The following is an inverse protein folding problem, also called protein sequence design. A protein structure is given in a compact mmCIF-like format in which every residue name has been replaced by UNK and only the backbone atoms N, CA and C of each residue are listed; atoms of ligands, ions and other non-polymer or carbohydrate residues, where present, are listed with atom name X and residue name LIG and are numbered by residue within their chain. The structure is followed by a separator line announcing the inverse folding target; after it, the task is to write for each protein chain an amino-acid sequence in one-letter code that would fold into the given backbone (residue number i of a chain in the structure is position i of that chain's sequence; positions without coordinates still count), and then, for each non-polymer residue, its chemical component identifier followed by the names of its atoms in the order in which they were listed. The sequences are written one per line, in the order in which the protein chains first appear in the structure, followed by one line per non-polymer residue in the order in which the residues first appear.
data_IF_716574229246
#
_entry.id   IF_716574229246
#
_cell.length_a   1.000
_cell.length_b   1.000
_cell.length_c   1.000
_cell.angle_alpha   90.00
_cell.angle_beta   90.00
_cell.angle_gamma   90.00
#
_symmetry.space_group_name_H-M   'P 1'
#
loop_
_entity.id
_entity.type
_entity.pdbx_description
1 polymer ?
#
# COMPACT_ATOMS: atom_id res chain seq x y z
N UNK A 1 15.78 19.04 5.70
CA UNK A 1 14.93 19.00 4.18
C UNK A 1 13.35 19.10 4.29
N UNK A 2 12.54 18.30 5.45
CA UNK A 2 11.36 18.67 5.70
C UNK A 2 11.07 20.03 5.48
N UNK A 3 11.43 20.52 6.51
CA UNK A 3 10.54 22.43 6.40
C UNK A 3 10.50 23.15 5.07
N UNK A 4 11.41 22.74 4.76
CA UNK A 4 11.84 23.26 2.74
C UNK A 4 10.96 23.04 1.98
N UNK A 5 10.51 21.15 2.18
CA UNK A 5 9.23 20.75 1.32
C UNK A 5 8.17 21.27 1.97
N UNK A 6 7.79 21.34 3.09
CA UNK A 6 6.57 21.77 3.57
C UNK A 6 6.16 23.23 3.63
N UNK A 7 7.48 24.23 3.64
CA UNK A 7 7.16 25.60 3.20
C UNK A 7 6.42 25.93 1.87
N UNK A 8 6.93 25.04 0.55
CA UNK A 8 6.71 24.65 -0.70
C UNK A 8 5.40 23.97 -1.04
N UNK A 9 5.03 22.97 -0.29
CA UNK A 9 3.77 22.69 -0.42
C UNK A 9 2.49 23.47 -0.85
N UNK A 10 1.18 22.86 -1.65
CA UNK A 10 0.51 23.56 -2.01
C UNK A 10 -0.73 23.06 -1.38
N UNK A 11 -1.76 24.02 -1.11
CA UNK A 11 -3.43 23.43 -0.56
C UNK A 11 -3.69 22.36 -1.91
N UNK A 12 -4.66 21.13 -1.41
CA UNK A 12 -5.22 20.54 -2.03
C UNK A 12 -6.55 21.36 -3.56
N UNK A 13 -6.12 21.15 -4.75
CA UNK A 13 -7.51 21.47 -5.48
C UNK A 13 -8.63 20.58 -5.86
N UNK A 14 -9.59 21.10 -5.19
CA UNK A 14 -10.84 20.10 -4.90
C UNK A 14 -11.23 20.07 -6.21
N UNK A 15 -11.69 18.58 -6.82
CA UNK A 15 -12.67 18.34 -8.10
C UNK A 15 -13.92 17.50 -7.76
N UNK A 16 -15.21 18.24 -8.04
CA UNK A 16 -16.48 17.93 -7.81
C UNK A 16 -16.52 16.34 -8.27
N UNK A 17 -16.71 15.21 -7.07
CA UNK A 17 -16.33 13.80 -7.20
C UNK A 17 -15.31 13.41 -7.31
N UNK A 18 -14.17 13.68 -7.54
CA UNK A 18 -12.77 12.76 -7.49
C UNK A 18 -11.80 13.65 -5.73
N UNK A 19 -11.54 12.45 -5.09
CA UNK A 19 -11.04 13.04 -3.65
C UNK A 19 -9.78 13.68 -4.26
N UNK A 20 -9.10 14.13 -3.32
CA UNK A 20 -7.77 15.06 -3.39
C UNK A 20 -6.74 14.31 -3.18
N UNK A 21 -6.05 13.50 -3.98
CA UNK A 21 -4.87 13.04 -3.95
C UNK A 21 -3.14 13.61 -3.08
N UNK A 22 -2.93 13.29 -1.95
CA UNK A 22 -1.49 13.19 -1.56
C UNK A 22 -0.62 11.96 -1.73
N UNK A 23 0.32 12.72 -1.87
CA UNK A 23 1.37 11.28 -2.05
C UNK A 23 2.49 11.36 -0.94
N UNK A 24 2.54 10.31 -0.28
CA UNK A 24 3.25 10.24 0.87
C UNK A 24 4.30 8.91 1.14
N UNK A 25 5.82 8.75 0.27
CA UNK A 25 6.15 7.03 0.15
C UNK A 25 7.69 7.20 0.74
N UNK A 26 7.48 6.18 1.55
CA UNK A 26 8.88 6.31 2.06
C UNK A 26 9.74 4.77 1.11
N UNK A 27 11.07 5.02 1.70
CA UNK A 27 11.74 3.93 0.37
C UNK A 27 11.83 2.83 1.23
N UNK A 28 12.27 1.81 0.48
CA UNK A 28 12.70 0.49 1.18
C UNK A 28 14.23 0.52 2.66
N UNK A 29 14.35 1.86 2.68
CA UNK A 29 15.79 1.99 3.50
C UNK A 29 14.58 1.97 5.37
N UNK A 30 13.98 2.17 5.34
CA UNK A 30 13.02 2.54 6.82
C UNK A 30 12.09 0.96 6.88
N UNK A 31 12.33 0.35 6.27
CA UNK A 31 11.38 -1.06 6.51
C UNK A 31 12.12 -1.70 7.72
N UNK A 32 11.01 -2.49 8.39
CA UNK A 32 11.58 -3.37 9.47
C UNK A 32 13.07 -3.99 9.62
N UNK A 33 13.90 -4.25 8.24
CA UNK A 33 14.83 -5.18 7.93
C UNK A 33 16.00 -4.63 8.54
N UNK A 34 15.95 -2.63 8.24
CA UNK A 34 17.06 -1.96 8.55
C UNK A 34 17.11 -0.72 9.86
N UNK A 35 15.59 -0.72 10.12
CA UNK A 35 15.27 -0.32 11.35
C UNK A 35 14.54 -1.03 12.52
N UNK A 36 15.17 -0.82 13.78
CA UNK A 36 14.44 -1.27 14.94
C UNK A 36 13.08 0.26 15.07
N UNK A 37 12.26 -0.95 15.84
CA UNK A 37 11.04 0.36 16.21
C UNK A 37 11.36 1.28 17.05
N UNK A 38 12.79 1.55 17.61
CA UNK A 38 13.23 2.60 18.67
C UNK A 38 13.94 3.61 17.48
N UNK A 39 15.11 3.52 16.60
CA UNK A 39 15.06 4.04 15.38
C UNK A 39 14.27 4.43 14.68
N UNK A 40 13.40 3.94 14.48
CA UNK A 40 12.60 4.39 13.39
C UNK A 40 11.61 5.71 13.64
N UNK A 41 11.69 5.16 15.50
CA UNK A 41 10.60 6.41 16.37
C UNK A 41 11.83 7.78 16.15
N UNK A 42 12.99 7.32 16.66
CA UNK A 42 13.67 8.62 16.47
C UNK A 42 14.37 9.67 14.95
N UNK A 43 14.35 8.55 14.21
CA UNK A 43 14.90 9.08 12.79
C UNK A 43 14.01 9.51 12.12
N UNK A 44 12.44 8.85 12.15
CA UNK A 44 11.71 8.37 10.54
C UNK A 44 10.39 9.21 11.30
N UNK A 45 9.53 8.41 12.38
CA UNK A 45 8.20 8.58 12.20
C UNK A 45 7.96 10.14 12.52
N UNK A 46 8.49 10.98 13.54
CA UNK A 46 8.50 12.21 13.27
C UNK A 46 7.89 13.21 12.11
N UNK A 47 9.40 13.28 11.44
CA UNK A 47 9.16 13.74 10.82
C UNK A 47 8.02 13.24 9.28
N UNK A 48 8.42 12.01 9.45
CA UNK A 48 6.94 11.10 8.21
C UNK A 48 5.55 11.90 8.62
N UNK A 49 5.20 11.47 10.05
CA UNK A 49 4.14 11.99 10.84
C UNK A 49 3.83 13.87 10.26
N UNK A 50 5.03 14.12 10.81
CA UNK A 50 4.02 15.66 10.39
C UNK A 50 4.47 16.19 9.14
N UNK A 51 4.72 15.13 7.63
CA UNK A 51 4.45 15.33 6.65
C UNK A 51 3.13 15.12 6.40
N UNK A 52 2.86 13.73 6.74
CA UNK A 52 1.62 13.34 6.52
C UNK A 52 0.17 14.38 7.09
N UNK A 53 0.25 14.65 8.43
CA UNK A 53 -0.30 15.76 8.95
C UNK A 53 -0.21 17.71 8.30
N UNK A 54 0.36 17.39 7.52
CA UNK A 54 0.51 18.67 6.38
C UNK A 54 -0.38 18.42 5.70
N UNK A 55 -0.44 17.03 5.36
CA UNK A 55 -0.76 17.04 3.97
C UNK A 55 -2.22 17.18 4.25
N UNK A 56 -2.66 16.35 5.43
CA UNK A 56 -4.39 16.48 5.01
C UNK A 56 -4.60 17.55 6.03
N UNK A 57 -3.81 18.56 6.83
CA UNK A 57 -4.10 20.25 6.44
C UNK A 57 -4.17 20.89 5.15
N UNK A 58 -3.28 20.03 4.17
CA UNK A 58 -3.84 21.46 3.27
C UNK A 58 -4.83 21.01 2.12
N UNK A 59 -5.89 19.59 2.84
CA UNK A 59 -7.03 19.53 1.98
C UNK A 59 -6.96 18.57 1.54
N UNK A 60 -5.90 17.57 1.63
CA UNK A 60 -5.91 16.09 0.14
C UNK A 60 -6.68 14.96 1.54
N UNK A 61 -7.32 14.73 0.62
CA UNK A 61 -8.60 13.32 1.94
C UNK A 61 -7.89 11.94 1.40
N UNK A 62 -7.01 12.22 0.47
CA UNK A 62 -6.55 10.34 0.43
C UNK A 62 -4.74 10.85 0.25
N UNK A 63 -4.08 9.89 0.69
CA UNK A 63 -2.27 10.10 1.01
C UNK A 63 -2.37 8.49 0.50
N UNK A 64 -1.54 8.68 -0.61
CA UNK A 64 -1.41 7.23 -1.05
C UNK A 64 0.41 7.19 -0.87
N UNK A 65 0.22 6.10 -0.52
CA UNK A 65 1.85 5.12 0.34
C UNK A 65 2.27 3.79 -0.48
N UNK A 66 3.79 4.03 -0.79
CA UNK A 66 4.46 2.63 -1.46
C UNK A 66 5.07 1.72 -0.15
N UNK A 67 4.57 0.90 0.64
CA UNK A 67 5.51 0.51 1.45
C UNK A 67 6.62 -0.46 0.62
N UNK A 68 7.50 -0.09 -0.03
CA UNK A 68 8.38 -1.38 -1.07
C UNK A 68 9.16 -2.22 -0.17
N UNK A 69 9.44 -2.01 1.29
CA UNK A 69 10.15 -3.16 1.78
C UNK A 69 8.98 -3.41 3.27
N UNK A 70 9.47 -4.84 4.25
CA UNK A 70 8.36 -5.15 4.90
C UNK A 70 8.08 -3.74 6.03
N UNK A 71 7.09 -4.21 6.39
CA UNK A 71 6.52 -3.07 7.28
C UNK A 71 5.28 -3.66 8.50
N UNK A 72 5.84 -4.69 9.07
CA UNK A 72 4.37 -5.14 9.99
C UNK A 72 4.84 -4.35 11.41
N UNK A 73 6.09 -3.95 11.74
CA UNK A 73 6.08 -3.54 12.97
C UNK A 73 5.74 -1.88 13.26
N UNK A 74 5.20 -1.68 12.04
CA UNK A 74 5.03 -0.05 11.63
C UNK A 74 3.70 0.22 11.60
N UNK A 75 3.09 -1.24 11.61
CA UNK A 75 1.51 -0.80 10.43
C UNK A 75 0.81 -0.14 12.00
N UNK A 76 0.87 0.07 13.20
CA UNK A 76 0.13 0.57 14.32
C UNK A 76 0.28 1.98 14.16
N UNK A 77 1.36 3.21 13.75
CA UNK A 77 1.25 4.16 13.49
C UNK A 77 0.43 5.08 12.61
N UNK A 78 -0.11 3.66 11.63
CA UNK A 78 -1.21 4.21 10.52
C UNK A 78 -2.36 4.38 11.34
N UNK A 79 -2.18 3.47 12.32
CA UNK A 79 -4.12 3.42 12.68
C UNK A 79 -4.85 5.06 13.55
N UNK A 80 -3.72 5.91 13.89
CA UNK A 80 -3.97 7.06 14.43
C UNK A 80 -5.07 7.85 13.13
N UNK A 81 -5.00 7.34 12.01
CA UNK A 81 -5.40 8.08 10.77
C UNK A 81 -7.03 8.35 10.38
N UNK A 82 -7.84 8.69 9.89
CA UNK A 82 -9.12 8.56 9.48
C UNK A 82 -9.58 8.14 8.72
N UNK A 83 -10.75 6.89 8.83
CA UNK A 83 -11.32 6.20 8.37
C UNK A 83 -11.22 6.38 6.79
N UNK A 84 -10.84 5.52 5.48
CA UNK A 84 -10.71 5.75 4.39
C UNK A 84 -9.91 6.78 3.87
N UNK A 85 -8.97 7.49 4.57
CA UNK A 85 -7.96 8.42 4.10
C UNK A 85 -6.69 8.02 3.62
N UNK A 86 -6.82 6.31 2.82
CA UNK A 86 -4.87 6.31 3.06
C UNK A 86 -5.31 5.45 1.45
N UNK A 87 -4.56 4.89 0.61
CA UNK A 87 -4.43 4.17 -0.34
C UNK A 87 -2.91 3.53 -0.06
N UNK A 88 -2.65 2.23 0.52
CA UNK A 88 -1.62 1.77 0.60
C UNK A 88 -0.58 0.40 -0.13
N UNK A 89 0.43 0.97 -0.56
CA UNK A 89 0.67 -0.64 -1.65
C UNK A 89 1.86 -1.07 -0.66
N UNK A 90 1.69 -2.40 -0.72
CA UNK A 90 2.75 -3.00 0.12
C UNK A 90 3.37 -3.81 -1.00
N UNK A 91 4.50 -4.06 -0.59
CA UNK A 91 5.75 -4.60 -1.26
C UNK A 91 5.83 -6.02 -0.54
N UNK A 92 6.46 -6.19 0.90
CA UNK A 92 7.00 -7.54 1.59
C UNK A 92 6.08 -7.67 2.86
N UNK A 93 5.26 -6.61 3.42
CA UNK A 93 4.46 -6.38 4.09
C UNK A 93 3.19 -7.48 4.48
N UNK A 94 3.12 -8.42 5.40
CA UNK A 94 2.00 -8.97 5.45
C UNK A 94 0.95 -8.29 5.18
N UNK A 95 0.00 -8.77 4.19
CA UNK A 95 -1.01 -7.98 3.73
C UNK A 95 -2.05 -8.65 4.41
N UNK A 96 -2.08 -9.87 5.05
CA UNK A 96 -3.51 -10.41 5.90
C UNK A 96 -3.49 -9.77 6.89
N UNK A 97 -2.51 -9.19 7.84
CA UNK A 97 -2.21 -8.42 8.97
C UNK A 97 -2.25 -7.02 8.85
N UNK A 98 -2.14 -6.79 7.79
CA UNK A 98 -2.47 -5.20 7.54
C UNK A 98 -3.84 -5.11 6.91
N UNK A 99 -4.69 -5.65 6.59
CA UNK A 99 -5.95 -5.65 6.21
C UNK A 99 -6.83 -5.64 8.00
N UNK A 100 -6.32 -6.52 8.73
CA UNK A 100 -6.90 -6.75 9.89
C UNK A 100 -6.53 -5.39 10.61
N UNK A 101 -5.39 -4.39 10.65
CA UNK A 101 -4.94 -3.47 11.57
C UNK A 101 -5.39 -2.18 10.55
N UNK A 102 -5.45 -1.86 9.33
CA UNK A 102 -5.77 -0.75 8.49
C UNK A 102 -7.01 -1.19 7.27
N UNK A 103 -7.73 -2.05 7.61
CA UNK A 103 -8.58 -2.04 6.32
C UNK A 103 -10.20 -1.45 6.58
N UNK A 104 -10.17 -0.73 7.50
CA UNK A 104 -11.24 0.20 7.84
C UNK A 104 -10.72 1.37 7.63
N UNK A 105 -9.32 2.08 7.46
CA UNK A 105 -8.55 2.87 7.29
C UNK A 105 -8.03 3.19 6.15
N UNK A 106 -7.32 2.08 5.07
CA UNK A 106 -6.71 2.33 3.63
C UNK A 106 -7.99 1.55 2.90
N UNK A 107 -7.35 1.72 1.62
CA UNK A 107 -7.69 0.91 0.69
C UNK A 107 -6.59 0.47 0.26
N UNK A 108 -5.77 -0.98 0.20
CA UNK A 108 -4.53 -1.98 0.71
C UNK A 108 -4.83 -2.60 -0.89
N UNK A 109 -3.34 -2.05 -1.38
CA UNK A 109 -2.99 -3.12 -2.78
C UNK A 109 -1.40 -3.61 -2.86
N UNK A 110 -1.93 -4.88 -3.45
CA UNK A 110 -0.54 -5.79 -3.58
C UNK A 110 -1.35 -7.04 -3.49
N UNK A 111 -0.47 -8.06 -2.25
CA UNK A 111 0.99 -7.79 -2.74
C UNK A 111 1.61 -9.50 -3.75
N UNK A 112 0.88 -9.66 -4.63
CA UNK A 112 1.36 -10.49 -5.21
C UNK A 112 3.27 -10.67 -6.01
N UNK A 113 3.72 -11.93 -5.35
CA UNK A 113 5.20 -11.63 -5.14
C UNK A 113 5.66 -11.36 -7.12
N UNK A 114 6.79 -10.65 -7.11
CA UNK A 114 7.49 -10.23 -8.21
C UNK A 114 8.15 -11.79 -8.86
N UNK A 115 8.47 -12.62 -7.82
CA UNK A 115 9.27 -14.08 -8.58
C UNK A 115 7.98 -15.54 -8.61
N UNK A 116 7.26 -15.18 -7.72
CA UNK A 116 5.64 -15.59 -8.26
C UNK A 116 5.32 -15.69 -9.49
N UNK A 117 5.47 -14.49 -10.02
CA UNK A 117 5.22 -14.16 -11.62
C UNK A 117 6.37 -14.36 -12.81
N UNK A 118 7.63 -14.69 -12.07
CA UNK A 118 8.57 -15.32 -12.95
C UNK A 118 8.96 -16.69 -12.58
N UNK A 119 8.48 -17.34 -11.74
CA UNK A 119 8.75 -18.91 -11.31
C UNK A 119 7.48 -19.69 -11.40
N UNK A 120 6.45 -19.47 -10.60
CA UNK A 120 5.34 -19.99 -10.15
C UNK A 120 4.54 -20.25 -11.77
N UNK A 121 3.93 -21.65 -11.35
CA UNK A 121 2.93 -22.07 -12.23
C UNK A 121 1.53 -21.14 -12.12
N UNK A 122 0.98 -20.73 -13.43
CA UNK A 122 -0.42 -20.12 -13.38
C UNK A 122 -1.31 -20.62 -12.38
N UNK A 123 -1.31 -21.70 -12.22
CA UNK A 123 -2.31 -22.49 -10.91
C UNK A 123 -1.96 -21.65 -9.68
N UNK A 124 -0.55 -21.60 -9.75
CA UNK A 124 0.28 -21.47 -8.31
C UNK A 124 -0.36 -19.46 -8.13
N UNK A 125 0.22 -18.59 -8.85
CA UNK A 125 -0.25 -17.77 -9.18
C UNK A 125 -2.15 -17.54 -8.93
N UNK A 126 -2.63 -18.41 -9.57
CA UNK A 126 -4.18 -18.17 -9.53
C UNK A 126 -4.83 -18.32 -7.94
N UNK A 127 -4.27 -19.30 -7.34
CA UNK A 127 -4.69 -19.90 -6.00
C UNK A 127 -4.09 -18.71 -5.11
N UNK A 128 -3.00 -17.86 -5.12
CA UNK A 128 -2.39 -16.95 -4.43
C UNK A 128 -3.22 -15.55 -4.16
N UNK A 129 -3.97 -15.16 -5.68
CA UNK A 129 -4.37 -14.44 -5.94
C UNK A 129 -6.00 -14.36 -5.86
N UNK A 130 -6.63 -16.06 -5.67
CA UNK A 130 -7.96 -16.05 -4.67
C UNK A 130 -7.88 -15.43 -3.78
N UNK A 131 -6.82 -16.01 -2.59
CA UNK A 131 -6.59 -16.24 -1.53
C UNK A 131 -6.60 -14.84 -1.11
N UNK A 132 -5.82 -13.50 -1.70
CA UNK A 132 -5.69 -12.10 -1.40
C UNK A 132 -7.23 -11.85 -1.59
N UNK A 133 -7.89 -12.29 -3.07
CA UNK A 133 -9.23 -11.31 -2.85
C UNK A 133 -10.16 -11.76 -2.10
N UNK A 134 -10.27 -13.23 -1.36
CA UNK A 134 -11.10 -13.81 -0.51
C UNK A 134 -11.24 -13.09 0.64
N UNK A 135 -10.07 -12.98 1.37
CA UNK A 135 -9.27 -12.42 2.71
C UNK A 135 -9.29 -10.92 2.66
N UNK A 136 -8.26 -10.79 1.81
CA UNK A 136 -8.25 -9.10 1.76
C UNK A 136 -8.63 -8.03 1.26
N UNK A 137 -9.36 -9.05 0.32
CA UNK A 137 -10.73 -8.25 -0.60
C UNK A 137 -12.36 -8.00 0.54
N UNK A 138 -12.18 -8.74 1.18
CA UNK A 138 -13.43 -8.69 2.06
C UNK A 138 -14.01 -7.78 2.32
N UNK A 139 -15.00 -6.83 2.47
CA UNK A 139 -15.74 -5.73 2.65
C UNK A 139 -15.19 -4.77 1.91
N UNK A 140 -14.27 -4.75 0.44
CA UNK A 140 -13.96 -3.86 -0.16
C UNK A 140 -12.78 -3.40 0.16
N UNK A 141 -11.80 -2.22 -0.50
CA UNK A 141 -10.79 -1.68 0.16
C UNK A 141 -9.69 -2.25 -0.23
N UNK A 142 -9.71 -2.69 -1.21
CA UNK A 142 -8.30 -4.03 -1.87
C UNK A 142 -8.28 -4.08 -3.41
N UNK A 143 -7.29 -3.60 -3.95
CA UNK A 143 -6.97 -3.84 -5.37
C UNK A 143 -5.78 -4.59 -5.40
N UNK A 144 -6.55 -5.86 -6.09
CA UNK A 144 -4.80 -6.73 -6.78
C UNK A 144 -4.01 -6.28 -7.70
N UNK A 145 -2.74 -6.53 -7.18
CA UNK A 145 -1.52 -5.96 -7.59
C UNK A 145 -0.47 -6.92 -7.16
N UNK A 146 0.84 -6.63 -8.25
CA UNK A 146 2.25 -7.24 -7.96
C UNK A 146 2.44 -6.28 -6.71
N UNK A 147 3.79 -6.94 -5.66
CA UNK A 147 4.69 -6.46 -5.00
C UNK A 147 5.52 -4.82 -5.50
N UNK A 148 5.79 -5.09 -6.99
CA UNK A 148 6.57 -3.72 -6.92
C UNK A 148 6.19 -3.87 -8.56
N UNK A 149 6.77 -2.89 -8.99
CA UNK A 149 6.49 -2.08 -10.40
C UNK A 149 7.51 -3.14 -11.42
N UNK A 150 8.26 -3.76 -10.91
CA UNK A 150 9.18 -4.68 -11.87
C UNK A 150 8.58 -6.37 -12.00
N UNK A 151 7.88 -5.87 -13.38
CA UNK A 151 7.56 -7.14 -14.26
C UNK A 151 7.91 -7.54 -15.46
N UNK A 152 9.15 -7.20 -15.67
CA UNK A 152 10.02 -7.56 -16.88
C UNK A 152 10.19 -8.94 -17.54
N UNK A 153 10.46 -9.56 -16.58
CA UNK A 153 10.85 -10.78 -16.35
C UNK A 153 9.62 -11.55 -16.06
N UNK A 154 8.69 -11.08 -15.82
CA UNK A 154 6.92 -11.84 -15.78
C UNK A 154 6.86 -12.70 -16.91
N UNK A 155 6.60 -13.97 -16.81
CA UNK A 155 6.06 -14.71 -17.62
C UNK A 155 4.52 -14.10 -17.61
N UNK A 156 4.25 -13.97 -19.27
CA UNK A 156 3.10 -13.94 -19.57
C UNK A 156 1.79 -14.62 -19.43
N UNK A 157 2.40 -15.74 -19.60
CA UNK A 157 0.67 -16.44 -18.42
C UNK A 157 0.36 -16.50 -17.24
N UNK A 158 1.71 -15.73 -16.12
CA UNK A 158 1.26 -15.64 -14.94
C UNK A 158 0.70 -14.18 -15.14
N UNK A 159 1.09 -13.61 -15.62
CA UNK A 159 0.02 -12.45 -15.86
C UNK A 159 -1.44 -12.69 -16.10
N UNK A 160 -1.38 -13.11 -17.02
CA UNK A 160 -2.96 -13.73 -17.87
C UNK A 160 -3.51 -14.45 -16.54
N UNK A 161 -2.81 -15.15 -15.66
CA UNK A 161 -3.41 -15.65 -15.03
C UNK A 161 -4.21 -15.06 -13.18
N UNK A 162 -2.66 -13.88 -12.81
CA UNK A 162 -3.46 -12.99 -12.23
C UNK A 162 -4.87 -12.15 -12.90
N UNK A 163 -4.61 -11.70 -14.24
CA UNK A 163 -5.60 -10.84 -14.45
C UNK A 163 -6.90 -11.24 -14.20
N UNK A 164 -7.15 -13.03 -15.09
CA UNK A 164 -8.46 -13.71 -14.82
C UNK A 164 -8.74 -13.77 -13.83
N UNK A 165 -7.96 -14.10 -12.56
CA UNK A 165 -7.89 -14.23 -11.11
C UNK A 165 -8.95 -13.14 -10.33
N UNK A 166 -8.36 -11.54 -10.79
CA UNK A 166 -9.25 -10.72 -10.75
C UNK A 166 -10.86 -10.43 -10.92
N UNK A 167 -11.30 -11.27 -12.61
CA UNK A 167 -12.21 -11.30 -13.27
C UNK A 167 -12.97 -12.14 -12.40
N UNK A 168 -12.05 -13.38 -12.37
CA UNK A 168 -13.06 -14.85 -11.73
C UNK A 168 -13.58 -14.40 -10.49
N UNK A 169 -12.61 -13.90 -9.49
CA UNK A 169 -13.00 -13.95 -7.96
C UNK A 169 -13.49 -12.82 -7.53
N UNK A 170 -13.13 -10.93 -8.31
CA UNK A 170 -13.40 -10.19 -7.93
C UNK A 170 -14.64 -9.67 -7.91
N UNK A 171 -15.80 -10.54 -8.56
CA UNK A 171 -16.78 -10.03 -8.89
C UNK A 171 -17.95 -10.34 -7.92
N UNK A 172 -17.28 -10.28 -6.47
CA UNK A 172 -18.40 -10.78 -5.60
C UNK A 172 -18.22 -10.43 -4.28
N UNK A 173 -19.02 -8.96 -3.23
CA UNK A 173 -19.19 -8.93 -2.41
C UNK A 173 -19.66 -7.27 -2.41
#
# INVERSE_FOLDING_TARGET
MLDFRIARATPAVKRPGHPALGSSGEAHRVSDEFFSNKQFEEFVWPYWKQAMDKTYELGYEIISMFFEGRRDKQLHYFTQYPKKSMLIRFAETDIFRAKEMLGDKACIMGNVPIAMLQVASPSAVEEYCKKLIKEVGKNGGFILRCSTDFTQEARPENVKAMIASAEKYGRYY
#
